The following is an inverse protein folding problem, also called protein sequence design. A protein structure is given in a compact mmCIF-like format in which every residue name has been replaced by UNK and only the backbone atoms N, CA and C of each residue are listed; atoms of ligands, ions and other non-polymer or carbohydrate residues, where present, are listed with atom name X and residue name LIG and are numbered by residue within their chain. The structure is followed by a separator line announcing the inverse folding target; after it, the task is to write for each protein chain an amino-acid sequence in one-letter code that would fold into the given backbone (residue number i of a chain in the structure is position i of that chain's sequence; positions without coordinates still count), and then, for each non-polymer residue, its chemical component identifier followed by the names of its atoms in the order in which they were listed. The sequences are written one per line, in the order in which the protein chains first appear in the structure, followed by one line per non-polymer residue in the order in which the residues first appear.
data_IF_792670889034
#
_entry.id   IF_792670889034
#
_cell.length_a   1.000
_cell.length_b   1.000
_cell.length_c   1.000
_cell.angle_alpha   90.00
_cell.angle_beta   90.00
_cell.angle_gamma   90.00
#
_symmetry.space_group_name_H-M   'P 1'
#
loop_
_entity.id
_entity.type
_entity.pdbx_description
1 polymer ?
#
# COMPACT_ATOMS: atom_id res chain seq x y z
N UNK A 1 10.93 28.43 -29.19
CA UNK A 1 10.77 27.69 -28.18
C UNK A 1 11.15 26.51 -27.61
N UNK A 2 11.73 26.11 -27.38
CA UNK A 2 12.62 24.71 -27.75
C UNK A 2 11.48 23.92 -26.03
N UNK A 3 11.03 22.78 -26.47
CA UNK A 3 11.09 21.70 -26.08
C UNK A 3 11.57 20.67 -25.61
N UNK A 4 12.04 20.35 -23.99
CA UNK A 4 12.47 19.49 -23.02
C UNK A 4 11.87 18.45 -22.41
N UNK A 5 12.29 17.10 -23.41
CA UNK A 5 11.43 15.63 -23.09
C UNK A 5 12.28 15.40 -22.06
N UNK A 6 11.65 15.22 -20.83
CA UNK A 6 12.32 14.48 -19.85
C UNK A 6 12.06 12.81 -19.61
N UNK A 7 12.61 11.95 -20.04
CA UNK A 7 12.28 10.62 -19.69
C UNK A 7 13.17 10.04 -18.41
N UNK A 8 12.32 9.44 -17.53
CA UNK A 8 12.61 8.76 -16.52
C UNK A 8 12.51 7.03 -17.02
N UNK A 9 13.66 6.51 -16.43
CA UNK A 9 14.16 5.00 -16.76
C UNK A 9 13.78 4.47 -15.70
N UNK A 10 13.11 3.79 -15.44
CA UNK A 10 12.68 2.94 -14.27
C UNK A 10 13.23 1.47 -14.70
N UNK A 11 14.25 1.95 -13.34
CA UNK A 11 15.35 0.23 -13.00
C UNK A 11 14.51 -0.44 -12.45
N UNK A 12 14.40 -1.79 -13.35
CA UNK A 12 13.88 -2.92 -12.26
C UNK A 12 15.28 -3.71 -11.49
N UNK A 13 15.02 -3.46 -10.45
CA UNK A 13 15.89 -4.39 -10.08
C UNK A 13 15.23 -5.92 -9.80
N UNK A 14 16.12 -6.97 -10.50
CA UNK A 14 15.95 -8.36 -10.19
C UNK A 14 16.88 -8.79 -9.15
N UNK A 15 16.25 -8.67 -7.93
CA UNK A 15 17.17 -9.58 -6.96
C UNK A 15 17.41 -11.17 -7.25
N UNK A 16 18.73 -11.16 -7.30
CA UNK A 16 19.00 -12.85 -7.94
C UNK A 16 19.35 -13.72 -6.65
N UNK A 17 18.50 -14.67 -6.54
CA UNK A 17 18.74 -15.69 -5.25
C UNK A 17 19.60 -16.84 -6.11
N UNK A 18 21.07 -16.72 -5.28
CA UNK A 18 22.29 -17.40 -5.25
C UNK A 18 22.11 -17.92 -4.26
N UNK A 19 21.30 -19.38 -4.19
CA UNK A 19 21.84 -20.17 -3.01
C UNK A 19 23.35 -20.97 -3.27
N UNK A 20 23.67 -20.45 -2.06
CA UNK A 20 25.48 -20.85 -2.03
C UNK A 20 25.06 -22.59 -1.03
N UNK A 21 25.86 -23.69 -1.46
CA UNK A 21 26.29 -24.86 -0.88
C UNK A 21 27.47 -24.39 -0.25
N UNK A 22 26.53 -25.61 0.60
CA UNK A 22 28.05 -26.08 1.56
C UNK A 22 29.05 -27.00 1.10
N UNK A 23 30.27 -26.60 1.16
CA UNK A 23 31.29 -27.64 1.72
C UNK A 23 32.71 -26.67 1.79
N UNK A 24 33.33 -26.52 2.95
CA UNK A 24 34.72 -27.01 3.50
C UNK A 24 34.87 -27.34 4.28
N UNK A 25 35.43 -28.55 5.01
CA UNK A 25 36.56 -28.57 6.15
C UNK A 25 37.77 -28.06 5.81
N UNK A 26 38.28 -27.64 7.02
CA UNK A 26 39.96 -28.16 7.49
C UNK A 26 40.35 -27.46 9.05
N UNK A 27 40.83 -29.08 9.83
CA UNK A 27 41.93 -28.64 10.52
C UNK A 27 42.37 -27.82 11.63
N UNK A 28 42.83 -28.59 12.33
CA UNK A 28 43.48 -27.98 13.77
C UNK A 28 44.33 -27.25 13.80
N UNK A 29 45.07 -26.48 14.99
CA UNK A 29 46.05 -25.90 15.55
C UNK A 29 45.63 -24.64 15.75
N UNK A 30 46.02 -24.62 17.40
CA UNK A 30 47.09 -24.47 17.97
C UNK A 30 47.02 -23.25 18.85
N UNK A 31 47.18 -23.29 20.19
CA UNK A 31 47.70 -21.89 20.89
C UNK A 31 46.72 -20.84 21.71
N UNK A 32 46.54 -21.59 23.26
CA UNK A 32 46.17 -20.57 23.95
C UNK A 32 46.84 -19.75 24.33
N UNK A 33 46.64 -18.28 24.22
CA UNK A 33 46.77 -17.41 24.68
C UNK A 33 46.29 -15.88 25.36
N UNK A 34 45.59 -15.81 26.73
CA UNK A 34 45.24 -14.41 27.02
C UNK A 34 44.21 -14.24 27.81
N UNK A 35 44.38 -14.58 29.04
CA UNK A 35 43.49 -13.37 29.99
C UNK A 35 42.04 -12.97 29.86
N UNK A 36 41.35 -13.93 30.35
CA UNK A 36 40.27 -13.40 31.56
C UNK A 36 40.45 -11.97 32.52
N UNK A 37 39.76 -10.96 30.79
CA UNK A 37 39.60 -9.55 32.02
C UNK A 37 37.69 -10.17 31.99
N UNK A 38 37.17 -9.96 32.64
CA UNK A 38 35.55 -9.85 32.79
C UNK A 38 35.47 -8.10 32.92
N UNK A 39 34.89 -8.40 31.06
CA UNK A 39 33.96 -7.30 31.08
C UNK A 39 32.79 -7.84 31.12
N UNK A 40 31.66 -7.57 32.37
CA UNK A 40 30.43 -7.76 32.12
C UNK A 40 29.96 -7.41 30.99
N UNK A 41 29.26 -8.12 30.32
CA UNK A 41 28.58 -7.79 29.31
C UNK A 41 27.12 -7.22 30.10
N UNK A 42 26.51 -6.62 30.19
CA UNK A 42 25.33 -5.90 29.89
C UNK A 42 24.84 -6.67 28.39
N UNK A 43 24.23 -7.72 28.37
CA UNK A 43 23.35 -8.05 27.50
C UNK A 43 21.79 -7.51 27.71
N UNK A 44 21.66 -6.33 27.71
CA UNK A 44 20.65 -6.06 27.08
C UNK A 44 20.25 -6.44 25.49
N UNK A 45 19.86 -7.69 25.01
CA UNK A 45 19.32 -7.78 23.87
C UNK A 45 18.55 -6.65 23.29
N UNK A 46 19.71 -5.83 22.21
CA UNK A 46 19.23 -4.60 21.53
C UNK A 46 18.44 -5.50 20.47
N UNK A 47 18.08 -6.46 20.19
CA UNK A 47 17.71 -7.75 19.63
C UNK A 47 16.24 -7.65 19.99
N UNK A 48 15.47 -6.64 20.75
CA UNK A 48 13.89 -6.22 20.29
C UNK A 48 13.57 -5.98 19.14
N UNK A 49 13.18 -7.13 18.36
CA UNK A 49 12.75 -7.02 17.55
C UNK A 49 12.11 -5.71 17.14
N UNK A 50 12.23 -5.36 16.53
CA UNK A 50 11.54 -4.18 15.74
C UNK A 50 10.46 -4.49 15.30
N UNK A 51 9.80 -4.19 15.90
CA UNK A 51 7.83 -4.02 15.84
C UNK A 51 7.66 -3.57 14.30
N UNK A 52 7.57 -4.12 13.34
CA UNK A 52 7.67 -3.41 12.14
C UNK A 52 6.41 -2.04 12.21
N UNK A 53 6.78 -0.94 11.77
CA UNK A 53 6.04 0.03 12.06
C UNK A 53 4.95 -0.25 10.62
N UNK A 54 4.12 -0.75 11.39
CA UNK A 54 2.82 -1.63 10.06
C UNK A 54 1.91 0.43 10.44
N UNK A 55 1.31 0.74 9.70
CA UNK A 55 0.44 1.79 9.26
C UNK A 55 -0.75 1.31 9.71
N UNK A 56 -1.48 2.50 10.72
CA UNK A 56 -2.89 1.94 10.93
C UNK A 56 -3.42 1.43 10.25
N UNK A 57 -3.85 1.71 8.82
CA UNK A 57 -4.28 1.20 7.66
C UNK A 57 -3.82 -0.61 7.23
N UNK A 58 -2.77 -0.45 7.12
CA UNK A 58 -2.20 -1.61 7.43
C UNK A 58 -2.34 -2.54 8.43
N UNK A 59 -2.41 -2.35 9.88
CA UNK A 59 -3.32 -3.11 10.74
C UNK A 59 -4.60 -3.41 10.59
N UNK A 60 -5.37 -2.42 10.59
CA UNK A 60 -6.76 -2.43 9.89
C UNK A 60 -7.09 -3.75 8.74
N UNK A 61 -6.43 -3.52 7.30
CA UNK A 61 -6.49 -4.19 6.41
C UNK A 61 -5.63 -6.00 6.78
N UNK A 62 -4.92 -5.95 8.07
CA UNK A 62 -4.39 -7.48 7.78
C UNK A 62 -6.08 -8.04 8.78
N UNK A 63 -6.50 -7.26 9.57
CA UNK A 63 -7.89 -7.75 10.58
C UNK A 63 -8.80 -8.28 9.49
N UNK A 64 -8.80 -7.87 8.59
CA UNK A 64 -9.65 -8.21 7.38
C UNK A 64 -9.41 -9.24 7.05
N UNK A 65 -10.50 -10.10 6.34
CA UNK A 65 -10.01 -11.93 6.17
C UNK A 65 -10.48 -11.92 4.62
N UNK A 66 -8.93 -10.77 3.86
CA UNK A 66 -9.05 -10.94 3.01
C UNK A 66 -8.40 -11.61 1.90
N UNK A 67 -8.85 -12.11 1.06
CA UNK A 67 -7.61 -12.99 0.12
C UNK A 67 -7.07 -12.26 -0.82
N UNK A 68 -6.20 -13.05 -1.56
CA UNK A 68 -4.80 -12.50 -2.16
C UNK A 68 -5.99 -11.11 -3.64
N UNK A 69 -6.36 -11.68 -4.15
CA UNK A 69 -7.28 -10.53 -5.09
C UNK A 69 -8.17 -9.31 -4.88
N UNK A 70 -8.45 -9.57 -3.47
CA UNK A 70 -9.45 -8.62 -2.74
C UNK A 70 -8.49 -7.50 -2.35
N UNK A 71 -6.88 -8.07 -2.09
CA UNK A 71 -5.84 -7.20 -1.04
C UNK A 71 -5.32 -6.45 -2.23
N UNK A 72 -4.87 -6.81 -3.71
CA UNK A 72 -4.94 -6.34 -4.84
C UNK A 72 -5.61 -5.34 -5.47
N UNK A 73 -6.20 -5.68 -5.50
CA UNK A 73 -7.91 -4.78 -5.71
C UNK A 73 -7.67 -3.82 -4.53
N UNK A 74 -7.65 -3.94 -3.60
CA UNK A 74 -7.43 -2.82 -2.15
C UNK A 74 -6.02 -1.68 -2.34
N UNK A 75 -5.62 -2.57 -2.98
CA UNK A 75 -3.95 -1.91 -3.14
C UNK A 75 -4.28 -1.08 -4.55
N UNK A 76 -4.96 -1.61 -5.56
CA UNK A 76 -5.40 -0.34 -6.65
C UNK A 76 -5.50 0.64 -6.29
N UNK A 77 -7.15 0.18 -5.42
CA UNK A 77 -7.97 1.83 -5.04
C UNK A 77 -7.45 2.53 -3.99
N UNK A 78 -6.34 2.31 -3.33
CA UNK A 78 -5.26 2.97 -2.02
C UNK A 78 -4.39 4.08 -3.36
N UNK A 79 -4.05 3.10 -4.25
CA UNK A 79 -2.97 3.59 -5.07
C UNK A 79 -3.43 4.73 -6.32
N UNK A 80 -4.61 4.62 -6.60
CA UNK A 80 -5.37 5.46 -7.61
C UNK A 80 -5.89 6.50 -6.91
N UNK A 81 -6.44 6.45 -5.32
CA UNK A 81 -7.14 7.09 -4.75
C UNK A 81 -5.96 8.46 -4.70
N UNK A 82 -4.67 8.00 -4.41
CA UNK A 82 -3.21 8.62 -3.97
C UNK A 82 -2.96 9.47 -5.62
N UNK A 83 -3.14 8.68 -6.56
CA UNK A 83 -2.61 9.42 -7.86
C UNK A 83 -3.79 10.58 -8.64
N UNK A 84 -4.99 10.42 -8.07
CA UNK A 84 -6.25 11.01 -8.45
C UNK A 84 -6.64 12.15 -7.88
N UNK A 85 -6.72 12.14 -6.50
CA UNK A 85 -7.06 13.04 -5.45
C UNK A 85 -6.42 14.42 -5.30
N UNK A 86 -4.86 13.96 -6.12
CA UNK A 86 -4.54 15.61 -6.19
C UNK A 86 -4.88 16.27 -7.28
N UNK A 87 -5.94 15.82 -8.54
CA UNK A 87 -5.92 16.30 -9.30
C UNK A 87 -7.37 17.21 -8.62
N UNK A 88 -7.82 18.10 -8.59
CA UNK A 88 -8.66 19.42 -8.12
C UNK A 88 -9.94 19.14 -8.91
N UNK A 89 -10.27 18.39 -10.21
CA UNK A 89 -11.32 18.09 -10.80
C UNK A 89 -11.88 16.68 -10.14
N UNK A 90 -11.14 16.06 -9.60
CA UNK A 90 -11.41 14.59 -8.85
C UNK A 90 -11.43 14.22 -7.64
N UNK A 91 -10.28 15.04 -6.65
CA UNK A 91 -10.46 15.93 -5.62
C UNK A 91 -10.81 16.67 -5.34
N UNK A 92 -11.81 17.63 -5.63
CA UNK A 92 -12.38 18.82 -5.33
C UNK A 92 -12.87 18.95 -3.86
N UNK A 93 -12.83 18.07 -2.93
CA UNK A 93 -13.15 18.52 -1.20
C UNK A 93 -11.73 17.65 -0.70
N UNK A 94 -10.57 16.47 -1.44
CA UNK A 94 -9.72 16.35 -0.45
C UNK A 94 -8.81 17.52 -0.07
N UNK A 95 -8.60 18.53 -1.72
CA UNK A 95 -7.62 19.36 -1.61
C UNK A 95 -8.12 20.63 -0.84
N UNK A 96 -9.68 20.86 0.10
CA UNK A 96 -9.45 21.12 1.09
C UNK A 96 -9.01 21.13 2.33
N UNK A 97 -8.86 19.39 2.65
CA UNK A 97 -8.02 19.06 3.67
C UNK A 97 -6.87 19.48 3.65
N UNK A 98 -6.14 20.25 2.73
CA UNK A 98 -4.82 20.12 2.64
C UNK A 98 -3.88 19.55 1.63
N UNK A 99 -4.48 18.69 1.20
CA UNK A 99 -3.70 17.75 -0.15
C UNK A 99 -3.00 17.20 0.48
N UNK A 100 -2.73 16.30 1.77
CA UNK A 100 -1.64 15.90 2.17
C UNK A 100 -2.30 14.06 2.01
N UNK A 101 -1.09 12.97 1.19
CA UNK A 101 -1.53 12.13 1.06
C UNK A 101 -1.43 10.89 2.40
N UNK A 102 -1.34 11.56 3.76
CA UNK A 102 -2.01 11.24 4.77
C UNK A 102 -3.15 11.07 5.04
N UNK A 103 -4.06 12.20 4.95
CA UNK A 103 -5.49 12.60 4.94
C UNK A 103 -5.92 11.07 4.32
N UNK A 104 -5.45 10.67 2.86
CA UNK A 104 -6.18 9.60 2.12
C UNK A 104 -6.00 8.64 2.97
N UNK A 105 -4.88 8.24 4.06
CA UNK A 105 -4.61 6.75 4.50
C UNK A 105 -5.82 7.12 5.60
N UNK A 106 -5.80 7.83 6.15
CA UNK A 106 -7.05 8.30 7.80
C UNK A 106 -8.30 8.16 7.03
N UNK A 107 -8.73 8.57 5.80
CA UNK A 107 -10.35 8.52 5.05
C UNK A 107 -10.15 7.35 4.55
N UNK A 108 -9.31 6.85 3.98
CA UNK A 108 -9.61 4.78 3.71
C UNK A 108 -9.78 3.88 4.85
N UNK A 109 -8.91 4.46 6.25
CA UNK A 109 -8.93 3.56 7.23
C UNK A 109 -10.25 3.98 7.87
N UNK A 110 -11.06 4.97 7.97
CA UNK A 110 -12.54 5.51 8.74
C UNK A 110 -13.38 4.71 7.77
N UNK A 111 -12.84 4.70 6.35
CA UNK A 111 -14.05 4.09 5.67
C UNK A 111 -14.37 2.58 5.44
N UNK A 112 -13.39 1.57 5.74
CA UNK A 112 -12.96 0.65 5.96
C UNK A 112 -13.59 0.24 7.08
N UNK A 113 -13.35 0.95 8.64
CA UNK A 113 -13.78 0.84 9.90
C UNK A 113 -14.84 0.83 9.88
N UNK A 114 -15.73 1.60 9.10
CA UNK A 114 -17.54 2.12 9.56
C UNK A 114 -17.98 0.98 8.55
N UNK A 115 -17.69 -0.06 7.71
CA UNK A 115 -18.33 -1.34 6.86
C UNK A 115 -17.52 -2.67 7.40
N UNK A 116 -19.13 -3.39 7.19
CA UNK A 116 -18.74 -4.78 7.39
C UNK A 116 -17.66 -5.37 6.27
N UNK A 117 -17.10 -6.29 6.84
CA UNK A 117 -16.36 -7.07 5.60
C UNK A 117 -17.09 -7.71 4.59
N UNK A 118 -18.43 -8.31 4.58
CA UNK A 118 -19.24 -8.69 3.43
C UNK A 118 -19.08 -7.82 2.53
N UNK A 119 -19.19 -6.40 3.14
CA UNK A 119 -19.79 -5.17 1.93
C UNK A 119 -18.30 -4.09 1.50
N UNK A 120 -17.66 -4.45 2.16
CA UNK A 120 -15.91 -4.06 1.50
C UNK A 120 -15.58 -5.28 0.25
N UNK A 121 -16.05 -6.76 0.73
CA UNK A 121 -15.50 -7.67 -0.50
C UNK A 121 -16.21 -6.76 -1.61
N UNK A 122 -17.75 -7.16 -1.33
CA UNK A 122 -18.53 -6.91 -2.36
C UNK A 122 -18.10 -5.65 -3.53
N UNK A 123 -17.58 -4.58 -2.84
CA UNK A 123 -17.38 -3.24 -3.04
C UNK A 123 -15.91 -4.00 -4.29
N UNK A 124 -15.16 -4.11 -3.25
CA UNK A 124 -13.91 -4.82 -4.12
C UNK A 124 -13.83 -5.56 -5.04
N UNK A 125 -14.81 -6.71 -4.95
CA UNK A 125 -15.13 -7.75 -6.22
C UNK A 125 -16.33 -6.56 -7.77
N UNK A 126 -16.58 -5.74 -7.43
CA UNK A 126 -17.21 -4.95 -8.18
C UNK A 126 -16.33 -4.01 -9.27
N UNK A 127 -15.33 -3.41 -8.28
CA UNK A 127 -14.02 -2.22 -8.28
C UNK A 127 -13.18 -3.24 -9.55
N UNK A 128 -13.09 -4.84 -9.41
CA UNK A 128 -12.10 -5.92 -9.79
C UNK A 128 -12.91 -5.66 -11.35
N UNK A 129 -14.32 -6.71 -11.21
CA UNK A 129 -14.68 -6.65 -12.50
C UNK A 129 -14.79 -5.51 -13.77
N UNK A 130 -15.03 -4.60 -12.99
CA UNK A 130 -14.42 -2.96 -13.90
C UNK A 130 -13.70 -2.56 -14.24
N UNK A 131 -12.46 -3.32 -13.46
CA UNK A 131 -10.96 -2.53 -13.94
C UNK A 131 -10.41 -3.55 -15.00
N UNK A 132 -10.58 -4.96 -14.63
CA UNK A 132 -10.41 -6.01 -15.54
C UNK A 132 -11.18 -5.57 -17.05
N UNK A 133 -12.18 -5.56 -17.02
CA UNK A 133 -13.06 -5.25 -18.73
C UNK A 133 -12.35 -3.91 -18.95
N UNK A 134 -11.98 -2.79 -18.48
CA UNK A 134 -11.32 -2.32 -18.97
C UNK A 134 -9.40 -1.65 -19.20
N UNK A 135 -8.49 -2.54 -18.27
CA UNK A 135 -7.68 -2.94 -17.80
C UNK A 135 -6.47 -2.45 -20.09
N UNK A 136 -7.47 -3.25 -20.46
CA UNK A 136 -6.67 -3.19 -22.07
C UNK A 136 -6.66 -1.87 -23.11
N UNK A 137 -7.44 -1.16 -22.44
CA UNK A 137 -7.48 0.21 -22.65
C UNK A 137 -7.04 1.37 -21.87
N UNK A 138 -5.88 1.80 -22.14
CA UNK A 138 -5.51 2.84 -21.26
C UNK A 138 -5.72 4.01 -20.31
N UNK A 139 -7.13 4.58 -21.39
CA UNK A 139 -8.08 5.95 -21.52
C UNK A 139 -9.28 5.49 -21.15
N UNK A 140 -9.59 4.38 -20.93
CA UNK A 140 -11.05 3.89 -20.28
C UNK A 140 -10.74 3.55 -18.82
N UNK A 141 -9.52 2.59 -18.80
CA UNK A 141 -9.11 2.80 -17.37
C UNK A 141 -8.65 4.14 -16.46
N UNK A 142 -7.50 4.67 -17.13
CA UNK A 142 -7.71 6.32 -16.52
C UNK A 142 -9.25 7.32 -16.57
N UNK A 143 -9.73 6.80 -17.09
CA UNK A 143 -11.61 7.48 -16.91
C UNK A 143 -12.30 6.94 -15.58
N UNK A 144 -12.35 5.61 -15.44
CA UNK A 144 -12.71 4.65 -14.61
C UNK A 144 -12.06 5.00 -13.36
N UNK A 145 -10.75 5.08 -13.16
CA UNK A 145 -9.75 5.74 -11.91
C UNK A 145 -10.33 6.78 -11.31
N UNK A 146 -10.66 8.06 -12.48
CA UNK A 146 -11.04 9.33 -12.11
C UNK A 146 -12.12 9.11 -11.54
N UNK A 147 -13.06 8.10 -11.86
CA UNK A 147 -14.75 8.34 -11.50
C UNK A 147 -14.25 7.50 -9.98
N UNK A 148 -14.42 6.46 -10.02
CA UNK A 148 -13.48 5.77 -8.30
C UNK A 148 -12.83 6.75 -7.77
N UNK A 149 -12.17 7.89 -7.68
CA UNK A 149 -11.61 9.14 -7.02
C UNK A 149 -12.83 9.86 -6.69
N UNK A 150 -13.28 10.80 -7.62
CA UNK A 150 -14.35 10.84 -7.07
C UNK A 150 -15.43 10.49 -6.48
N UNK A 151 -15.64 9.63 -6.54
CA UNK A 151 -17.08 9.02 -5.79
C UNK A 151 -16.29 8.61 -4.15
N UNK A 152 -15.11 8.41 -3.93
CA UNK A 152 -14.46 8.73 -2.45
C UNK A 152 -14.46 9.60 -2.52
N UNK A 153 -13.76 11.20 -2.92
CA UNK A 153 -13.90 12.22 -2.88
C UNK A 153 -14.51 12.56 -1.73
N UNK A 154 -15.92 12.47 -1.63
CA UNK A 154 -17.15 13.11 -1.15
C UNK A 154 -17.04 12.47 0.66
N UNK A 155 -15.61 11.40 1.36
CA UNK A 155 -15.80 11.38 2.56
C UNK A 155 -14.74 12.40 3.46
N UNK A 156 -14.21 13.54 2.05
CA UNK A 156 -13.80 14.73 2.55
C UNK A 156 -14.69 16.21 2.85
N UNK A 157 -15.89 15.38 2.60
CA UNK A 157 -16.65 16.52 3.09
C UNK A 157 -17.58 15.83 3.51
N UNK A 158 -17.60 14.73 4.49
CA UNK A 158 -18.76 14.07 5.54
C UNK A 158 -19.78 13.41 5.35
N UNK A 159 -19.70 12.96 3.66
CA UNK A 159 -20.26 12.00 2.99
C UNK A 159 -20.12 11.05 4.47
N UNK A 160 -21.00 9.90 4.44
CA UNK A 160 -20.85 8.80 5.52
C UNK A 160 -20.52 7.43 4.35
N UNK A 161 -19.78 6.46 5.30
CA UNK A 161 -18.91 5.17 4.53
C UNK A 161 -20.12 4.49 3.96
N UNK A 162 -21.62 4.70 3.70
CA UNK A 162 -22.28 3.74 2.77
C UNK A 162 -22.88 4.66 1.95
N UNK A 163 -22.79 6.14 2.27
CA UNK A 163 -22.69 6.48 0.44
C UNK A 163 -21.45 6.85 -0.33
N UNK A 164 -20.50 6.50 0.17
CA UNK A 164 -19.16 6.50 -0.32
C UNK A 164 -19.30 5.07 -1.36
N UNK A 165 -19.48 4.00 -0.51
CA UNK A 165 -19.59 2.59 -0.72
C UNK A 165 -20.29 2.58 -2.33
N UNK A 166 -21.69 3.29 -2.06
CA UNK A 166 -22.31 2.75 -3.21
C UNK A 166 -21.86 3.63 -4.40
N UNK A 167 -20.98 4.72 -4.13
CA UNK A 167 -20.56 5.44 -5.23
C UNK A 167 -19.45 4.55 -5.88
N UNK A 168 -18.81 4.10 -5.11
CA UNK A 168 -17.89 3.06 -5.61
C UNK A 168 -18.28 1.97 -6.62
N UNK A 169 -19.15 1.02 -5.72
CA UNK A 169 -20.00 0.06 -6.39
C UNK A 169 -20.32 0.02 -7.53
N UNK A 170 -21.21 1.05 -7.75
CA UNK A 170 -21.87 2.25 -9.46
C UNK A 170 -21.08 2.34 -10.28
N UNK A 171 -19.80 3.06 -9.52
CA UNK A 171 -18.64 3.07 -10.89
C UNK A 171 -18.34 2.54 -12.02
N UNK A 172 -18.44 3.10 -13.06
CA UNK A 172 -18.34 2.20 -14.49
C UNK A 172 -17.49 2.64 -15.12
#
# INVERSE_FOLDING_TARGET
MKKTIIIFAILAFLFNCTNKDNDTKLNNGAEEDSQTLQSKSDLVDEDRIEFSKTTPLEKLISKLNLNSTEKETLTFLTNLLKEKLLDPNAGSNFKNTGGDESKIEEAIHQFLSDLKEDEIKEMLAKIKENKDKKEENSEELNTYKTILASGFDGIFNKADSKTVLNNLKDAV
#
